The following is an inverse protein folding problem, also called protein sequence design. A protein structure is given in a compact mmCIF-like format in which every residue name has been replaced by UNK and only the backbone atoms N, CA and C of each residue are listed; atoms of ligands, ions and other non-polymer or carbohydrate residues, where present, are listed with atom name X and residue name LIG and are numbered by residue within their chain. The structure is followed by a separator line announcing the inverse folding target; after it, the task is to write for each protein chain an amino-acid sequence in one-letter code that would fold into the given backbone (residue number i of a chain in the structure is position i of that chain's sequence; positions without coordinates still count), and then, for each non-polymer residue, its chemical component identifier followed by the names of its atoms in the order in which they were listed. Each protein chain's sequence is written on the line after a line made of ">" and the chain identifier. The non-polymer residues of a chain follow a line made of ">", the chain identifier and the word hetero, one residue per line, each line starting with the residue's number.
data_IF_941016494790
#
_entry.id   IF_941016494790
#
_cell.length_a   1.000
_cell.length_b   1.000
_cell.length_c   1.000
_cell.angle_alpha   90.00
_cell.angle_beta   90.00
_cell.angle_gamma   90.00
#
_symmetry.space_group_name_H-M   'P 1'
#
loop_
_entity.id
_entity.type
_entity.pdbx_description
1 polymer ?
#
# COMPACT_ATOMS: atom_id res chain seq x y z
N UNK A 1 -20.31 24.22 68.13
CA UNK A 1 -20.63 25.01 68.05
C UNK A 1 -19.94 25.80 66.26
N UNK A 2 -20.62 26.40 65.60
CA UNK A 2 -20.61 25.97 64.41
C UNK A 2 -19.90 27.87 63.86
N UNK A 3 -19.13 27.06 62.99
CA UNK A 3 -19.05 28.28 61.51
C UNK A 3 -18.67 27.57 60.62
N UNK A 4 -18.61 27.10 59.20
CA UNK A 4 -19.52 27.95 58.52
C UNK A 4 -19.02 29.29 58.07
N UNK A 5 -18.54 29.41 56.78
CA UNK A 5 -19.09 29.88 55.55
C UNK A 5 -18.51 30.57 54.37
N UNK A 6 -18.55 29.81 53.05
CA UNK A 6 -19.05 30.76 52.12
C UNK A 6 -17.86 30.27 51.06
N UNK A 7 -17.40 29.64 50.13
CA UNK A 7 -18.56 30.48 48.84
C UNK A 7 -19.18 29.33 47.90
N UNK A 8 -20.19 29.50 46.89
CA UNK A 8 -20.90 28.85 45.92
C UNK A 8 -20.82 29.56 45.07
N UNK A 9 -20.91 28.90 43.57
CA UNK A 9 -20.99 28.93 42.18
C UNK A 9 -20.13 28.74 41.53
N UNK A 10 -19.95 27.86 40.15
CA UNK A 10 -20.76 28.62 39.14
C UNK A 10 -21.01 27.26 38.14
N UNK A 11 -22.53 27.17 37.59
CA UNK A 11 -22.87 26.44 36.30
C UNK A 11 -21.41 26.98 35.41
N UNK A 12 -21.93 26.12 34.38
CA UNK A 12 -21.91 25.93 32.83
C UNK A 12 -22.44 24.65 32.61
N UNK A 13 -23.44 24.56 31.69
CA UNK A 13 -24.52 23.57 30.68
C UNK A 13 -23.33 23.46 29.41
N UNK A 14 -23.96 22.52 28.57
CA UNK A 14 -24.09 22.72 27.47
C UNK A 14 -22.95 21.75 26.15
N UNK A 15 -23.34 20.92 25.87
CA UNK A 15 -22.94 20.09 24.81
C UNK A 15 -22.25 20.50 23.42
N UNK A 16 -21.01 19.82 23.48
CA UNK A 16 -20.38 19.30 22.20
C UNK A 16 -20.24 18.22 21.60
N UNK A 17 -20.95 17.11 21.42
CA UNK A 17 -20.85 16.08 20.43
C UNK A 17 -20.37 16.33 19.35
N UNK A 18 -18.72 16.50 19.36
CA UNK A 18 -17.57 17.08 18.78
C UNK A 18 -18.05 15.01 17.40
N UNK A 19 -18.96 15.13 16.87
CA UNK A 19 -19.13 14.71 15.73
C UNK A 19 -17.78 15.21 14.88
N UNK A 20 -16.61 15.05 14.73
CA UNK A 20 -15.87 15.29 13.79
C UNK A 20 -16.79 15.22 12.63
N UNK A 21 -17.05 16.53 12.28
CA UNK A 21 -17.17 16.02 10.82
C UNK A 21 -15.83 15.56 9.68
N UNK A 22 -15.97 14.60 9.87
CA UNK A 22 -14.55 14.29 9.03
C UNK A 22 -14.88 15.17 7.19
N UNK A 23 -13.54 16.30 7.69
CA UNK A 23 -13.50 17.07 6.51
C UNK A 23 -13.48 16.05 5.21
N UNK A 24 -14.91 16.47 4.13
CA UNK A 24 -14.62 16.14 3.23
C UNK A 24 -13.58 16.74 2.53
N UNK A 25 -12.07 16.36 2.52
CA UNK A 25 -10.82 16.54 1.89
C UNK A 25 -11.10 16.17 0.21
N UNK A 26 -10.40 17.05 -0.32
CA UNK A 26 -10.75 16.53 -1.80
C UNK A 26 -10.51 15.03 -1.81
N UNK A 27 -11.42 14.00 -2.22
CA UNK A 27 -11.57 12.75 -2.15
C UNK A 27 -11.25 12.34 -3.85
N UNK A 28 -11.18 13.62 -4.32
CA UNK A 28 -10.92 12.95 -5.84
C UNK A 28 -9.66 13.05 -6.25
N UNK A 29 -8.95 13.78 -6.16
CA UNK A 29 -7.48 13.89 -6.06
C UNK A 29 -6.70 12.75 -5.98
N UNK A 30 -6.55 12.30 -4.77
CA UNK A 30 -6.25 11.42 -3.85
C UNK A 30 -6.80 10.44 -4.45
N UNK A 31 -8.13 9.88 -4.50
CA UNK A 31 -8.43 8.10 -5.14
C UNK A 31 -7.92 7.95 -6.13
N UNK A 32 -8.31 9.36 -7.38
CA UNK A 32 -8.05 9.30 -8.88
C UNK A 32 -6.23 8.47 -8.98
N UNK A 33 -5.67 9.54 -8.82
CA UNK A 33 -4.36 9.07 -8.78
C UNK A 33 -4.36 8.23 -7.83
N UNK A 34 -4.41 7.55 -6.65
CA UNK A 34 -4.54 6.41 -6.36
C UNK A 34 -4.80 5.09 -7.21
N UNK A 35 -5.99 5.26 -7.85
CA UNK A 35 -6.69 4.35 -8.68
C UNK A 35 -5.77 4.14 -10.22
N UNK A 36 -4.88 5.45 -10.48
CA UNK A 36 -4.39 4.80 -11.55
C UNK A 36 -2.89 4.50 -11.40
N UNK A 37 -2.54 4.54 -10.18
CA UNK A 37 -0.82 4.09 -9.62
C UNK A 37 -1.48 2.64 -9.52
N UNK A 38 -2.64 2.21 -8.77
CA UNK A 38 -2.63 0.58 -8.46
C UNK A 38 -3.10 0.07 -9.80
N UNK A 39 -3.46 0.62 -10.98
CA UNK A 39 -3.92 -0.25 -12.25
C UNK A 39 -2.20 -0.15 -12.78
N UNK A 40 -1.74 0.66 -12.61
CA UNK A 40 0.02 0.57 -13.25
C UNK A 40 0.76 -0.31 -12.85
N UNK A 41 0.92 -0.53 -11.15
CA UNK A 41 1.48 -1.33 -10.51
C UNK A 41 0.88 -3.29 -10.87
N UNK A 42 -0.58 -2.69 -11.45
CA UNK A 42 -1.21 -4.47 -11.29
C UNK A 42 -0.73 -4.26 -12.54
N UNK A 43 -0.52 -4.25 -13.60
CA UNK A 43 -0.19 -4.34 -14.89
C UNK A 43 1.25 -4.80 -15.29
N UNK A 44 2.30 -4.14 -14.48
CA UNK A 44 3.79 -3.88 -14.25
C UNK A 44 3.78 -5.38 -13.30
N UNK A 45 3.44 -5.65 -12.22
CA UNK A 45 3.85 -6.91 -11.49
C UNK A 45 3.04 -7.32 -12.57
N UNK A 46 2.12 -8.31 -13.42
CA UNK A 46 1.63 -9.20 -14.57
C UNK A 46 2.59 -9.51 -15.11
N UNK A 47 3.46 -8.56 -15.75
CA UNK A 47 4.85 -8.50 -16.32
C UNK A 47 5.76 -8.71 -16.05
N UNK A 48 5.07 -8.66 -14.78
CA UNK A 48 6.80 -8.98 -13.94
C UNK A 48 6.35 -10.69 -13.40
N UNK A 49 5.53 -10.74 -13.14
CA UNK A 49 5.22 -12.46 -12.68
C UNK A 49 5.70 -13.35 -13.97
N UNK A 50 4.81 -12.96 -15.17
CA UNK A 50 5.16 -13.80 -16.79
C UNK A 50 6.63 -14.24 -16.53
N UNK A 51 7.56 -12.87 -16.78
CA UNK A 51 8.53 -13.36 -16.56
C UNK A 51 9.26 -14.36 -15.42
N UNK A 52 8.95 -13.75 -14.25
CA UNK A 52 9.36 -14.62 -13.11
C UNK A 52 8.70 -16.06 -13.80
N UNK A 53 7.52 -16.55 -14.42
CA UNK A 53 7.18 -17.99 -14.42
C UNK A 53 8.18 -18.64 -15.25
N UNK A 54 9.35 -17.69 -16.47
CA UNK A 54 9.79 -18.64 -17.37
C UNK A 54 11.33 -18.72 -16.99
N UNK A 55 11.85 -17.90 -15.53
CA UNK A 55 12.98 -18.32 -14.93
C UNK A 55 13.19 -19.78 -15.00
N UNK A 56 14.65 -20.17 -15.30
CA UNK A 56 15.12 -21.50 -15.18
C UNK A 56 15.54 -21.96 -13.76
N UNK A 57 15.92 -20.79 -13.08
CA UNK A 57 16.73 -21.10 -11.53
C UNK A 57 14.99 -21.74 -10.74
N UNK A 58 14.53 -22.56 -10.47
CA UNK A 58 13.49 -23.27 -9.11
C UNK A 58 13.67 -22.37 -7.78
N UNK A 59 14.68 -22.15 -7.36
CA UNK A 59 15.01 -21.59 -5.85
C UNK A 59 14.74 -19.82 -6.53
N UNK A 60 15.27 -19.25 -6.95
CA UNK A 60 14.97 -17.90 -7.90
C UNK A 60 13.57 -17.67 -7.98
N UNK A 61 13.03 -18.45 -8.86
CA UNK A 61 11.53 -18.06 -9.53
C UNK A 61 10.43 -18.53 -8.34
N UNK A 62 10.43 -19.68 -7.26
CA UNK A 62 9.66 -19.58 -6.29
C UNK A 62 9.99 -18.41 -5.32
N UNK A 63 11.00 -17.78 -4.83
CA UNK A 63 11.36 -16.84 -4.12
C UNK A 63 10.70 -15.35 -4.65
N UNK A 64 11.20 -15.20 -6.26
CA UNK A 64 10.52 -13.73 -6.48
C UNK A 64 9.13 -14.24 -7.03
N UNK A 65 8.65 -15.46 -6.98
CA UNK A 65 6.88 -15.68 -7.00
C UNK A 65 6.01 -15.08 -5.46
N UNK A 66 6.81 -15.64 -5.15
CA UNK A 66 6.37 -14.83 -3.16
C UNK A 66 6.33 -13.74 -3.23
N UNK A 67 7.40 -13.04 -3.51
CA UNK A 67 7.30 -11.37 -3.55
C UNK A 67 6.54 -10.55 -3.93
N UNK A 68 6.35 -11.03 -5.85
CA UNK A 68 5.70 -10.83 -6.83
C UNK A 68 3.51 -10.96 -5.62
N UNK A 69 3.75 -12.14 -5.45
CA UNK A 69 2.73 -12.46 -5.08
C UNK A 69 1.87 -11.53 -3.50
N UNK A 70 3.10 -11.71 -2.60
CA UNK A 70 2.51 -10.41 -1.65
C UNK A 70 2.51 -9.00 -2.13
N UNK A 71 2.96 -8.77 -2.59
CA UNK A 71 2.55 -7.39 -3.88
C UNK A 71 1.24 -6.89 -4.41
N UNK A 72 1.09 -8.35 -4.79
CA UNK A 72 -0.22 -8.53 -5.98
C UNK A 72 -1.49 -8.37 -4.53
N UNK A 73 -1.47 -9.16 -3.26
CA UNK A 73 -2.81 -9.30 -2.27
C UNK A 73 -2.43 -7.93 -1.82
N UNK A 74 -1.66 -6.86 -1.52
CA UNK A 74 -1.46 -6.25 -0.61
C UNK A 74 -2.19 -5.01 -1.63
N UNK A 75 -1.68 -5.04 -2.94
CA UNK A 75 -2.81 -4.25 -3.74
C UNK A 75 -4.49 -4.39 -3.93
N UNK A 76 -4.63 -5.84 -3.88
CA UNK A 76 -6.02 -6.16 -3.45
C UNK A 76 -6.60 -5.82 -2.26
N UNK A 77 -6.27 -5.32 -1.31
CA UNK A 77 -5.93 -5.07 0.12
C UNK A 77 -6.23 -3.79 -0.33
N UNK A 78 -5.87 -2.78 -0.73
CA UNK A 78 -5.75 -1.34 -0.80
C UNK A 78 -6.91 -1.28 -1.72
N UNK A 79 -7.76 -2.00 -2.71
CA UNK A 79 -8.52 -1.71 -3.80
C UNK A 79 -9.82 -2.30 -2.63
N UNK A 80 -9.78 -3.19 -1.73
CA UNK A 80 -11.16 -3.47 -1.28
C UNK A 80 -11.30 -2.26 -0.03
N UNK A 81 -10.13 -1.32 0.63
CA UNK A 81 -10.41 -0.83 1.50
C UNK A 81 -10.67 1.04 0.82
N UNK A 82 -10.60 0.83 -0.52
CA UNK A 82 -10.89 2.05 -1.38
C UNK A 82 -12.40 1.99 -1.58
N UNK A 83 -12.96 0.72 -2.09
CA UNK A 83 -14.15 0.10 -2.08
C UNK A 83 -15.16 0.52 -1.03
N UNK A 84 -14.76 0.32 -0.23
CA UNK A 84 -15.53 0.52 1.31
C UNK A 84 -15.56 2.28 1.41
N UNK A 85 -15.00 2.86 0.86
CA UNK A 85 -14.34 4.12 1.36
C UNK A 85 -13.78 4.83 2.34
N UNK A 86 -12.81 3.28 2.61
CA UNK A 86 -11.57 3.64 3.37
C UNK A 86 -10.43 4.33 3.23
N UNK A 87 -9.50 4.74 3.84
CA UNK A 87 -7.84 5.16 3.40
C UNK A 87 -7.64 4.13 2.94
N UNK A 88 -6.52 4.07 1.94
CA UNK A 88 -5.67 2.54 1.63
C UNK A 88 -4.76 2.70 2.92
N UNK A 89 -5.18 1.44 3.51
CA UNK A 89 -4.23 1.01 5.03
C UNK A 89 -2.60 1.54 4.42
N UNK A 90 -2.13 1.81 5.77
CA UNK A 90 -0.56 2.10 5.64
C UNK A 90 -0.25 0.83 5.66
N UNK A 91 -0.26 -0.14 6.06
CA UNK A 91 0.43 -2.08 6.19
C UNK A 91 0.03 -2.15 5.16
N UNK A 92 -0.85 -2.21 4.11
CA UNK A 92 -1.57 -2.73 3.08
C UNK A 92 -0.10 -1.97 2.04
N UNK A 93 0.37 -0.69 1.91
CA UNK A 93 1.22 -0.04 1.40
C UNK A 93 2.62 -0.13 1.56
N UNK A 94 3.17 -0.79 2.82
CA UNK A 94 4.64 -1.37 2.96
C UNK A 94 4.71 -2.55 2.75
N UNK A 95 3.54 -3.14 2.65
CA UNK A 95 3.67 -4.83 2.39
C UNK A 95 3.90 -4.26 0.35
N UNK A 96 3.17 -3.47 -0.45
CA UNK A 96 3.63 -3.32 -1.60
C UNK A 96 5.22 -3.63 -2.09
N UNK A 97 5.73 -2.45 -0.72
CA UNK A 97 7.10 -2.02 -1.49
C UNK A 97 7.63 -2.75 -0.50
N UNK A 98 7.61 -4.15 0.43
CA UNK A 98 7.92 -5.09 1.13
C UNK A 98 7.96 -6.41 -0.58
N UNK A 99 7.37 -6.60 -0.75
CA UNK A 99 6.57 -7.49 -1.71
C UNK A 99 7.91 -7.01 -2.90
N UNK A 100 8.22 -6.02 -3.60
CA UNK A 100 8.55 -5.63 -4.68
C UNK A 100 10.08 -5.79 -4.24
N UNK A 101 10.65 -5.38 -3.16
CA UNK A 101 11.96 -5.51 -2.86
C UNK A 101 12.54 -6.94 -2.33
N UNK A 102 11.22 -8.15 -2.08
CA UNK A 102 11.71 -9.10 -1.90
C UNK A 102 11.78 -10.17 -3.40
N UNK A 103 11.21 -9.35 -3.90
CA UNK A 103 10.88 -9.76 -5.45
C UNK A 103 12.43 -9.71 -5.92
N UNK A 104 13.03 -8.26 -5.70
CA UNK A 104 14.35 -7.74 -6.56
C UNK A 104 15.41 -8.21 -5.52
N UNK A 105 15.05 -8.88 -4.49
CA UNK A 105 16.51 -9.54 -4.11
C UNK A 105 16.25 -11.09 -4.31
N UNK A 106 15.50 -11.68 -4.29
CA UNK A 106 15.56 -13.32 -4.96
C UNK A 106 16.19 -12.79 -6.41
N UNK A 107 15.50 -11.93 -7.37
CA UNK A 107 16.19 -11.75 -9.18
C UNK A 107 17.51 -11.71 -8.83
N UNK A 108 18.18 -11.27 -8.23
CA UNK A 108 19.48 -10.98 -7.74
C UNK A 108 20.20 -11.90 -7.67
N UNK A 109 19.59 -13.19 -7.21
CA UNK A 109 20.29 -14.18 -7.09
C UNK A 109 20.25 -15.40 -8.04
N UNK A 110 19.18 -14.74 -9.58
CA UNK A 110 19.35 -15.28 -11.05
C UNK A 110 20.49 -15.10 -11.89
N UNK A 111 20.91 -16.28 -12.82
CA UNK A 111 21.99 -15.74 -13.65
C UNK A 111 21.53 -14.78 -14.55
N UNK A 112 22.39 -14.05 -14.97
CA UNK A 112 22.59 -12.72 -15.95
C UNK A 112 22.39 -14.00 -17.25
N UNK A 113 22.69 -14.90 -17.61
CA UNK A 113 22.55 -15.80 -18.69
C UNK A 113 20.78 -15.82 -19.10
N UNK A 114 20.37 -15.98 -18.14
CA UNK A 114 19.07 -16.47 -17.72
C UNK A 114 18.20 -14.74 -18.52
N UNK A 115 17.74 -14.92 -19.93
CA UNK A 115 16.85 -13.92 -20.16
C UNK A 115 15.40 -13.50 -19.15
N UNK A 116 14.61 -14.63 -19.03
CA UNK A 116 13.98 -14.54 -18.42
C UNK A 116 14.07 -13.31 -16.71
N UNK A 117 15.46 -13.57 -16.38
CA UNK A 117 15.73 -13.27 -14.81
C UNK A 117 15.87 -11.39 -14.99
N UNK A 118 16.12 -11.14 -16.53
CA UNK A 118 16.92 -9.96 -16.96
C UNK A 118 15.81 -9.21 -17.57
N UNK A 119 14.15 -9.71 -17.98
CA UNK A 119 13.47 -9.07 -18.23
C UNK A 119 12.69 -9.23 -17.32
N UNK A 120 12.24 -10.06 -16.09
CA UNK A 120 11.58 -9.70 -15.17
C UNK A 120 12.47 -9.06 -14.12
N UNK A 121 13.42 -8.51 -14.12
CA UNK A 121 14.36 -7.56 -13.40
C UNK A 121 13.83 -6.17 -13.95
N UNK A 122 13.98 -5.76 -15.42
CA UNK A 122 13.24 -4.78 -16.11
C UNK A 122 11.88 -4.55 -16.19
N UNK A 123 11.19 -5.55 -15.63
CA UNK A 123 9.81 -5.41 -15.74
C UNK A 123 9.56 -4.81 -13.98
N UNK A 124 9.84 -5.12 -13.40
CA UNK A 124 9.82 -4.97 -11.70
C UNK A 124 10.92 -3.73 -11.35
N UNK A 125 11.28 -2.98 -12.65
CA UNK A 125 11.86 -1.77 -12.21
C UNK A 125 10.44 -0.70 -12.17
N UNK A 126 9.81 -0.86 -13.66
CA UNK A 126 8.51 -0.34 -13.64
C UNK A 126 7.43 -0.77 -12.43
N UNK A 127 7.58 -2.05 -12.03
CA UNK A 127 6.90 -2.08 -11.01
C UNK A 127 6.97 -1.39 -9.25
N UNK A 128 8.02 -1.31 -9.40
CA UNK A 128 8.73 -0.07 -8.12
C UNK A 128 8.21 1.00 -7.97
N UNK A 129 8.26 1.83 -9.79
CA UNK A 129 8.19 2.60 -9.56
C UNK A 129 6.41 2.98 -9.54
N UNK A 130 5.71 2.03 -10.48
CA UNK A 130 4.51 2.21 -9.66
C UNK A 130 3.99 1.96 -8.10
N UNK A 131 4.88 1.32 -7.90
CA UNK A 131 4.69 0.89 -6.29
C UNK A 131 5.01 1.90 -5.04
N UNK A 132 6.20 2.80 -5.78
CA UNK A 132 6.30 4.36 -4.95
C UNK A 132 5.29 5.32 -5.14
N UNK A 133 4.39 5.49 -6.19
CA UNK A 133 3.26 5.71 -6.76
C UNK A 133 2.33 5.76 -5.41
N UNK A 134 1.99 4.60 -5.70
CA UNK A 134 0.79 3.80 -4.27
C UNK A 134 1.44 4.34 -3.60
N UNK A 135 2.02 4.31 -2.60
CA UNK A 135 3.16 4.52 -1.30
C UNK A 135 3.01 5.96 -1.24
N UNK A 136 2.65 6.92 -1.95
CA UNK A 136 3.02 8.15 -1.97
C UNK A 136 1.17 9.18 -2.47
N UNK A 137 0.90 8.33 -3.22
CA UNK A 137 -0.71 8.79 -3.36
C UNK A 137 -1.46 8.01 -2.68
N UNK A 138 -2.10 6.72 -2.27
CA UNK A 138 -2.88 6.09 -2.17
C UNK A 138 -2.75 6.73 -0.37
N UNK A 139 -3.90 7.86 0.07
CA UNK A 139 -3.39 7.98 1.67
C UNK A 139 -4.90 8.68 1.82
#
# INVERSE_FOLDING_TARGET
>A
MHAQQYIIAALMAFGAAVTEARALEPRQIGDLACNVARLQIVNALSATKKNVGDIQDATVKTAAQAGVKQAQDAIGVIGKSLLAGEKAPATARDDVAAGLTATGTALQGGSKDDQAVTDATSNLAKATKAGEDVVAKCK
#
